data_IF_062425455606
#
_entry.id   IF_062425455606
#
_cell.length_a   1.000
_cell.length_b   1.000
_cell.length_c   1.000
_cell.angle_alpha   90.00
_cell.angle_beta   90.00
_cell.angle_gamma   90.00
#
_symmetry.space_group_name_H-M   'P 1'
#
loop_
_entity.id
_entity.type
_entity.pdbx_description
1 polymer ?
#
# COMPACT_ATOMS: atom_id res chain seq x y z
N UNK A 1 15.05 1.40 -8.03
CA UNK A 1 14.50 2.74 -7.90
C UNK A 1 14.26 2.16 -6.52
N UNK A 2 14.68 4.01 -5.95
CA UNK A 2 14.15 3.05 -3.91
C UNK A 2 13.14 4.49 -4.01
N UNK A 3 12.04 3.99 -3.11
CA UNK A 3 10.94 4.78 -2.77
C UNK A 3 11.70 5.73 -1.71
N UNK A 4 11.39 7.15 -1.56
CA UNK A 4 12.15 8.00 -0.35
C UNK A 4 11.57 7.26 1.00
N UNK A 5 12.22 7.89 1.56
CA UNK A 5 11.29 7.83 3.00
C UNK A 5 10.85 8.67 3.35
N UNK A 6 9.36 9.12 4.84
CA UNK A 6 8.76 9.81 4.69
C UNK A 6 10.26 11.52 5.76
N UNK A 7 9.39 12.26 5.42
CA UNK A 7 9.78 13.43 6.09
C UNK A 7 9.14 13.54 7.69
N UNK A 8 10.28 13.46 8.36
CA UNK A 8 9.72 13.87 9.84
C UNK A 8 9.47 15.31 10.14
N UNK A 9 10.03 16.24 9.33
CA UNK A 9 9.87 17.40 10.03
C UNK A 9 8.78 18.18 9.44
N UNK A 10 7.79 18.07 8.78
CA UNK A 10 6.38 19.12 8.30
C UNK A 10 5.42 18.30 9.31
N UNK A 11 4.38 19.22 8.84
CA UNK A 11 2.95 19.51 8.92
C UNK A 11 1.93 18.03 8.33
N UNK A 12 1.17 17.36 9.72
CA UNK A 12 0.82 15.75 8.47
C UNK A 12 -0.13 15.96 7.31
N UNK A 13 -0.38 17.24 7.17
CA UNK A 13 -1.63 17.89 6.34
C UNK A 13 -1.07 16.83 4.79
N UNK A 14 -0.03 17.54 4.34
CA UNK A 14 0.36 16.53 2.99
C UNK A 14 1.06 15.43 3.19
N UNK A 15 1.28 14.51 4.10
CA UNK A 15 1.82 13.23 4.46
C UNK A 15 1.70 12.46 3.01
N UNK A 16 0.20 12.42 3.26
CA UNK A 16 -0.74 11.37 1.72
C UNK A 16 -0.39 11.67 0.45
N UNK A 17 -0.26 12.85 0.07
CA UNK A 17 0.42 13.16 -1.35
C UNK A 17 1.85 13.10 -1.36
N UNK A 18 2.40 13.10 -0.60
CA UNK A 18 3.77 12.99 -0.50
C UNK A 18 4.42 11.66 -0.46
N UNK A 19 3.08 10.64 0.03
CA UNK A 19 3.75 9.19 0.26
C UNK A 19 3.29 9.27 -1.70
N UNK A 20 1.87 9.59 -2.30
CA UNK A 20 1.80 8.74 -3.45
C UNK A 20 2.72 9.61 -4.32
N UNK A 21 3.20 11.00 -4.17
CA UNK A 21 4.26 11.09 -4.98
C UNK A 21 5.80 10.46 -4.73
N UNK A 22 6.44 10.22 -4.01
CA UNK A 22 7.19 9.06 -3.75
C UNK A 22 6.94 7.52 -4.02
N UNK A 23 5.98 7.27 -4.24
CA UNK A 23 5.40 5.58 -4.93
C UNK A 23 5.35 6.04 -6.52
N UNK A 24 5.49 7.01 -6.85
CA UNK A 24 4.71 7.51 -8.15
C UNK A 24 5.40 7.07 -9.54
N UNK A 25 6.68 6.88 -9.20
CA UNK A 25 7.59 6.50 -10.31
C UNK A 25 7.81 5.25 -10.40
N UNK A 26 7.67 4.36 -9.43
CA UNK A 26 7.63 2.92 -8.80
C UNK A 26 5.94 2.19 -9.57
N UNK A 27 5.00 3.03 -9.39
CA UNK A 27 3.93 2.61 -10.06
C UNK A 27 3.71 2.96 -11.22
N UNK A 28 4.20 3.85 -11.73
CA UNK A 28 4.83 3.90 -13.48
C UNK A 28 5.37 2.87 -13.90
N UNK A 29 6.67 2.06 -13.33
CA UNK A 29 7.35 1.29 -13.93
C UNK A 29 6.80 -0.13 -13.99
N UNK A 30 5.63 -0.63 -12.67
CA UNK A 30 4.82 -1.60 -12.37
C UNK A 30 3.80 -1.65 -13.83
N UNK A 31 3.32 -0.60 -14.11
CA UNK A 31 2.52 -0.52 -15.41
C UNK A 31 3.08 -1.11 -16.97
N UNK A 32 4.22 0.39 -16.74
CA UNK A 32 4.50 0.16 -17.98
C UNK A 32 5.23 -1.92 -18.19
N UNK A 33 5.92 -2.23 -17.02
CA UNK A 33 5.95 -3.90 -17.22
C UNK A 33 4.58 -4.90 -17.64
N UNK A 34 3.48 -4.06 -16.88
CA UNK A 34 2.36 -4.97 -17.40
C UNK A 34 2.18 -4.75 -18.98
N UNK A 35 2.18 -3.81 -19.26
CA UNK A 35 1.66 -3.00 -20.72
C UNK A 35 2.79 -3.57 -21.82
N UNK A 36 4.07 -3.82 -21.42
CA UNK A 36 5.35 -4.96 -22.37
C UNK A 36 4.57 -6.18 -22.38
N UNK A 37 4.25 -6.71 -21.31
CA UNK A 37 3.90 -8.10 -21.38
C UNK A 37 2.52 -8.21 -21.83
N UNK A 38 1.89 -7.49 -22.44
CA UNK A 38 0.93 -7.36 -23.19
C UNK A 38 -0.81 -7.60 -22.42
N UNK A 39 -0.63 -6.70 -21.29
CA UNK A 39 -1.52 -6.13 -20.43
C UNK A 39 -2.45 -4.90 -21.09
N UNK A 40 -3.81 -4.83 -21.19
CA UNK A 40 -4.07 -3.81 -21.18
C UNK A 40 -3.71 -2.47 -20.17
N UNK A 41 -3.56 -1.65 -20.26
CA UNK A 41 -3.13 -0.27 -19.01
C UNK A 41 -4.56 -0.27 -18.03
N UNK A 42 -5.83 -0.57 -18.72
CA UNK A 42 -6.83 0.06 -17.55
C UNK A 42 -7.19 -2.00 -17.21
N UNK A 43 -6.38 -2.88 -17.53
CA UNK A 43 -6.67 -3.98 -16.93
C UNK A 43 -5.81 -4.51 -15.66
N UNK A 44 -4.47 -3.98 -15.92
CA UNK A 44 -3.15 -3.40 -14.75
C UNK A 44 -3.83 -2.49 -14.03
N UNK A 45 -4.24 -1.63 -14.16
CA UNK A 45 -4.69 -0.69 -13.23
C UNK A 45 -6.16 -1.08 -12.31
N UNK A 46 -6.93 -1.22 -12.87
CA UNK A 46 -7.83 -2.28 -12.18
C UNK A 46 -7.31 -3.76 -11.23
N UNK A 47 -6.48 -4.24 -11.64
CA UNK A 47 -5.95 -5.27 -10.84
C UNK A 47 -5.23 -4.86 -9.45
N UNK A 48 -4.17 -3.96 -9.85
CA UNK A 48 -3.59 -3.33 -8.85
C UNK A 48 -4.08 -2.20 -7.70
N UNK A 49 -5.16 -1.80 -8.17
CA UNK A 49 -6.15 -1.24 -7.21
C UNK A 49 -6.93 -2.33 -6.38
N UNK A 50 -7.14 -3.64 -6.70
CA UNK A 50 -7.77 -4.34 -5.93
C UNK A 50 -6.78 -4.99 -5.35
N UNK A 51 -6.02 -5.04 -5.96
CA UNK A 51 -4.67 -5.67 -5.18
C UNK A 51 -4.31 -5.14 -3.94
N UNK A 52 -4.34 -3.40 -4.03
CA UNK A 52 -4.40 -2.51 -2.57
C UNK A 52 -5.35 -2.87 -1.92
N UNK A 53 -6.41 -3.10 -2.16
CA UNK A 53 -7.91 -3.21 -1.19
C UNK A 53 -7.65 -4.20 -0.38
N UNK A 54 -7.39 -5.09 -1.40
CA UNK A 54 -7.43 -6.80 -0.78
C UNK A 54 -5.76 -6.54 0.25
N UNK A 55 -5.16 -5.55 0.33
CA UNK A 55 -4.30 -5.96 1.07
C UNK A 55 -4.28 -5.36 2.57
N UNK A 56 -4.75 -3.85 2.27
CA UNK A 56 -5.41 -3.10 3.31
C UNK A 56 -6.37 -3.97 4.06
N UNK A 57 -7.42 -5.21 3.45
CA UNK A 57 -8.40 -5.40 4.51
C UNK A 57 -7.70 -6.55 5.17
N UNK A 58 -6.51 -7.27 4.51
CA UNK A 58 -5.96 -8.12 5.23
C UNK A 58 -5.07 -7.64 6.51
N UNK A 59 -4.57 -6.48 6.28
CA UNK A 59 -3.99 -5.58 7.58
C UNK A 59 -4.88 -5.51 8.66
N UNK A 60 -6.01 -4.69 8.75
CA UNK A 60 -6.62 -4.69 9.14
C UNK A 60 -7.28 -5.80 10.22
N UNK A 61 -7.67 -6.31 9.49
CA UNK A 61 -8.30 -8.20 10.30
C UNK A 61 -6.91 -8.91 11.00
N UNK A 62 -5.67 -8.74 10.12
CA UNK A 62 -4.39 -9.34 11.32
C UNK A 62 -4.56 -8.47 12.70
N UNK A 63 -4.80 -7.07 12.55
CA UNK A 63 -4.61 -6.24 13.53
C UNK A 63 -5.80 -6.77 14.79
N UNK A 64 -7.22 -6.74 13.93
CA UNK A 64 -7.90 -7.53 14.68
C UNK A 64 -7.46 -8.56 15.95
N UNK A 65 -7.09 -9.46 14.69
CA UNK A 65 -6.66 -11.01 15.75
C UNK A 65 -5.57 -10.34 16.87
N UNK A 66 -4.55 -10.13 16.47
CA UNK A 66 -3.31 -9.42 17.77
C UNK A 66 -3.96 -8.99 18.61
N UNK A 67 -5.15 -7.83 18.88
CA UNK A 67 -5.83 -7.58 19.59
C UNK A 67 -6.31 -8.56 20.60
N UNK A 68 -7.15 -9.40 20.06
CA UNK A 68 -7.82 -10.41 21.03
C UNK A 68 -6.69 -11.52 21.40
N UNK A 69 -5.21 -11.45 20.54
CA UNK A 69 -4.43 -12.57 21.09
C UNK A 69 -4.00 -11.68 22.64
N UNK A 70 -3.82 -10.42 21.98
CA UNK A 70 -3.17 -9.64 23.59
C UNK A 70 -3.74 -9.98 25.02
N UNK A 71 -5.18 -9.82 24.34
CA UNK A 71 -6.74 -9.94 25.54
C UNK A 71 -6.27 -11.30 25.96
N UNK A 72 -6.48 -12.38 25.24
CA UNK A 72 -6.17 -13.80 25.59
C UNK A 72 -4.72 -13.83 26.63
N UNK A 73 -3.82 -13.39 26.52
CA UNK A 73 -2.54 -13.72 26.80
C UNK A 73 -2.85 -12.93 28.39
N UNK A 74 -3.41 -11.55 28.15
CA UNK A 74 -3.45 -11.24 29.50
C UNK A 74 -4.18 -12.06 30.62
N UNK A 75 -5.32 -12.75 30.23
CA UNK A 75 -6.20 -13.65 31.27
C UNK A 75 -5.39 -15.04 31.55
N UNK A 76 -4.24 -15.09 31.39
CA UNK A 76 -3.69 -16.11 31.67
C UNK A 76 -2.41 -16.11 32.48
#
# INVERSE_FOLDING_TARGET
MKIAPPDLSEDQDDRFLRCQDALYVSFLKVLEEATEAGWRPQEALVALISLADNHALMLDSNAEIEELLAVLKKRR
#
